data_IF_381480213309
#
_entry.id   IF_381480213309
#
_cell.length_a   1.000
_cell.length_b   1.000
_cell.length_c   1.000
_cell.angle_alpha   90.00
_cell.angle_beta   90.00
_cell.angle_gamma   90.00
#
_symmetry.space_group_name_H-M   'P 1'
#
loop_
_entity.id
_entity.type
_entity.pdbx_description
1 polymer ?
#
# COMPACT_ATOMS: atom_id res chain seq x y z
N UNK A 1 -73.85 -69.73 -1.42
CA UNK A 1 -74.43 -70.94 -2.23
C UNK A 1 -74.73 -71.78 -1.34
N UNK A 2 -76.31 -71.67 -0.63
CA UNK A 2 -77.09 -72.58 -1.27
C UNK A 2 -76.26 -74.40 -1.64
N UNK A 3 -76.34 -75.05 -0.71
CA UNK A 3 -77.31 -76.01 -0.39
C UNK A 3 -78.28 -76.75 -0.55
N UNK A 4 -78.36 -78.26 0.07
CA UNK A 4 -78.85 -79.08 -0.43
C UNK A 4 -79.64 -80.54 0.45
N UNK A 5 -80.68 -80.14 0.87
CA UNK A 5 -81.38 -81.42 1.45
C UNK A 5 -81.64 -82.65 0.72
N UNK A 6 -81.44 -83.82 1.45
CA UNK A 6 -82.92 -84.40 1.07
C UNK A 6 -81.96 -86.05 2.12
N UNK A 7 -83.10 -86.72 2.67
CA UNK A 7 -84.59 -86.90 2.98
C UNK A 7 -84.81 -88.37 2.68
N UNK A 8 -84.87 -88.78 3.86
CA UNK A 8 -85.68 -89.84 3.84
C UNK A 8 -85.91 -90.51 5.23
N UNK A 9 -87.14 -90.52 5.90
CA UNK A 9 -87.65 -91.23 7.21
C UNK A 9 -88.20 -92.16 7.27
N UNK A 10 -88.10 -92.81 8.16
CA UNK A 10 -88.78 -94.08 8.68
C UNK A 10 -89.76 -95.48 7.88
N UNK A 11 -89.62 -96.65 8.74
CA UNK A 11 -91.03 -97.43 9.18
C UNK A 11 -90.48 -98.43 9.81
N UNK A 12 -91.05 -98.66 10.80
CA UNK A 12 -91.28 -99.44 12.04
C UNK A 12 -92.63 -100.21 10.99
N UNK A 13 -92.92 -101.61 11.73
CA UNK A 13 -93.84 -101.73 11.56
C UNK A 13 -94.12 -103.17 12.91
N UNK A 14 -94.60 -102.63 14.29
CA UNK A 14 -95.99 -103.49 15.37
C UNK A 14 -96.18 -104.92 15.08
N UNK A 15 -95.68 -106.03 16.03
CA UNK A 15 -96.53 -107.00 16.21
C UNK A 15 -98.05 -106.58 15.65
N UNK A 16 -98.84 -108.10 15.43
CA UNK A 16 -99.85 -108.03 16.00
C UNK A 16 -99.98 -109.81 16.41
N UNK A 17 -100.49 -110.28 17.81
CA UNK A 17 -101.77 -110.31 17.53
C UNK A 17 -102.55 -111.68 17.66
N UNK A 18 -103.36 -111.90 18.73
CA UNK A 18 -103.98 -113.05 19.02
C UNK A 18 -104.20 -113.86 17.89
N UNK A 19 -105.00 -115.40 18.18
CA UNK A 19 -105.60 -116.02 17.78
C UNK A 19 -106.27 -117.04 19.02
N UNK A 20 -107.72 -117.17 19.20
CA UNK A 20 -108.38 -117.34 20.31
C UNK A 20 -109.02 -119.33 20.23
N UNK A 21 -108.71 -119.60 21.52
CA UNK A 21 -109.43 -120.96 21.74
C UNK A 21 -110.47 -121.71 21.00
N UNK A 22 -110.41 -123.12 21.16
CA UNK A 22 -111.57 -123.89 21.56
C UNK A 22 -111.22 -125.46 22.02
N UNK A 23 -112.15 -125.52 23.15
CA UNK A 23 -112.23 -126.63 23.59
C UNK A 23 -112.34 -128.02 23.20
N UNK A 24 -112.19 -129.25 23.37
CA UNK A 24 -112.99 -130.59 23.18
C UNK A 24 -112.80 -131.54 24.46
N UNK A 25 -114.21 -131.72 25.17
CA UNK A 25 -114.13 -132.24 26.20
C UNK A 25 -114.08 -133.93 25.99
N UNK A 26 -113.73 -134.53 26.98
CA UNK A 26 -113.77 -136.13 27.59
C UNK A 26 -113.45 -137.01 26.66
N UNK A 27 -111.92 -137.79 27.16
CA UNK A 27 -111.82 -139.53 27.25
C UNK A 27 -111.67 -140.04 25.85
N UNK A 28 -110.58 -140.68 25.33
CA UNK A 28 -109.65 -141.78 25.80
C UNK A 28 -108.43 -141.55 25.33
N UNK A 29 -107.19 -142.19 25.87
CA UNK A 29 -106.11 -142.38 24.94
C UNK A 29 -105.74 -143.36 23.35
N UNK A 30 -104.72 -142.19 22.95
CA UNK A 30 -104.20 -142.77 21.96
C UNK A 30 -103.94 -142.36 20.37
N UNK A 31 -103.12 -140.85 20.72
CA UNK A 31 -102.81 -140.52 19.85
C UNK A 31 -101.42 -138.90 19.81
N UNK A 32 -100.22 -139.79 19.65
CA UNK A 32 -99.30 -138.79 19.63
C UNK A 32 -97.80 -138.84 19.02
N UNK A 33 -97.54 -139.39 18.11
CA UNK A 33 -96.56 -140.16 17.43
C UNK A 33 -95.60 -139.45 15.79
N UNK A 34 -97.06 -138.37 15.49
CA UNK A 34 -96.33 -138.33 13.81
C UNK A 34 -95.72 -136.63 13.92
N UNK A 35 -96.03 -135.48 14.74
CA UNK A 35 -95.87 -134.28 14.71
C UNK A 35 -94.91 -134.10 15.16
N UNK A 36 -93.88 -135.10 16.27
CA UNK A 36 -92.52 -134.67 16.46
C UNK A 36 -91.52 -134.89 15.27
N UNK A 37 -91.64 -135.75 14.62
CA UNK A 37 -91.32 -136.19 13.43
C UNK A 37 -90.87 -134.58 12.20
N UNK A 38 -92.09 -134.02 12.60
CA UNK A 38 -91.94 -132.25 11.19
C UNK A 38 -91.25 -131.55 12.25
N UNK A 39 -91.23 -131.39 13.60
CA UNK A 39 -90.83 -130.63 14.17
C UNK A 39 -88.99 -130.49 13.96
N UNK A 40 -88.41 -131.92 14.10
CA UNK A 40 -87.14 -132.02 13.79
C UNK A 40 -86.39 -131.47 12.64
N UNK A 41 -87.23 -131.90 11.81
CA UNK A 41 -86.62 -131.97 10.10
C UNK A 41 -87.19 -129.85 9.80
N UNK A 42 -87.59 -129.11 10.30
CA UNK A 42 -87.33 -127.85 10.43
C UNK A 42 -86.51 -126.86 11.11
N UNK A 43 -86.40 -127.67 12.19
CA UNK A 43 -84.78 -127.23 13.49
C UNK A 43 -83.51 -127.46 12.65
N UNK A 44 -83.38 -128.80 11.72
CA UNK A 44 -82.00 -128.94 11.19
C UNK A 44 -82.40 -128.25 9.58
N UNK A 45 -83.15 -127.35 9.35
CA UNK A 45 -83.05 -126.91 7.84
C UNK A 45 -82.52 -124.92 8.82
N UNK A 46 -83.50 -124.90 9.39
CA UNK A 46 -83.18 -123.46 10.43
C UNK A 46 -81.69 -123.50 10.63
N UNK A 47 -81.45 -124.57 11.08
CA UNK A 47 -79.68 -124.52 11.57
C UNK A 47 -79.07 -124.41 10.25
N UNK A 48 -79.06 -125.13 9.57
CA UNK A 48 -78.12 -125.30 8.16
C UNK A 48 -78.22 -123.82 7.41
N UNK A 49 -79.49 -122.87 7.96
CA UNK A 49 -79.61 -121.72 7.40
C UNK A 49 -78.61 -120.09 7.87
N UNK A 50 -78.61 -120.81 9.31
CA UNK A 50 -78.22 -120.01 10.38
C UNK A 50 -76.29 -120.03 10.38
N UNK A 51 -76.08 -121.34 10.35
CA UNK A 51 -74.51 -121.35 9.66
C UNK A 51 -73.80 -121.12 8.48
N UNK A 52 -74.95 -120.93 7.21
CA UNK A 52 -74.87 -120.38 6.19
C UNK A 52 -74.50 -118.98 6.10
N UNK A 53 -75.42 -118.22 6.72
CA UNK A 53 -75.25 -116.86 7.16
C UNK A 53 -74.48 -116.12 7.68
N UNK A 54 -73.87 -117.08 8.97
CA UNK A 54 -72.98 -116.68 10.09
C UNK A 54 -71.31 -116.86 8.89
N UNK A 55 -71.11 -117.83 8.26
CA UNK A 55 -70.59 -117.85 7.93
C UNK A 55 -69.71 -116.97 6.42
N UNK A 56 -71.13 -116.22 5.61
CA UNK A 56 -71.22 -115.03 4.84
C UNK A 56 -70.87 -113.80 5.15
N UNK A 57 -71.19 -113.62 6.42
CA UNK A 57 -71.34 -112.57 7.16
C UNK A 57 -69.35 -112.54 7.77
N UNK A 58 -69.25 -113.19 8.32
CA UNK A 58 -67.70 -113.59 8.67
C UNK A 58 -67.06 -112.79 7.30
N UNK A 59 -66.90 -113.68 6.45
CA UNK A 59 -66.60 -113.46 5.40
C UNK A 59 -66.43 -111.51 4.90
N UNK A 60 -67.70 -110.71 4.30
CA UNK A 60 -68.05 -109.79 4.22
C UNK A 60 -67.02 -108.89 5.46
N UNK A 61 -67.21 -109.51 6.58
CA UNK A 61 -66.43 -108.23 7.62
C UNK A 61 -65.50 -108.66 7.43
N UNK A 62 -64.43 -109.61 6.88
CA UNK A 62 -62.94 -109.60 6.89
C UNK A 62 -62.88 -109.14 5.70
N UNK A 63 -63.13 -109.12 4.64
CA UNK A 63 -63.35 -108.38 3.52
C UNK A 63 -63.44 -106.42 3.56
N UNK A 64 -64.32 -106.41 4.41
CA UNK A 64 -64.24 -104.91 5.03
C UNK A 64 -63.06 -103.91 5.55
N UNK A 65 -63.09 -104.70 6.29
CA UNK A 65 -62.01 -104.70 7.69
C UNK A 65 -60.18 -104.76 6.71
N UNK A 66 -60.02 -105.38 5.41
CA UNK A 66 -58.57 -105.28 5.12
C UNK A 66 -58.80 -104.21 4.12
N UNK A 67 -59.89 -104.09 3.43
CA UNK A 67 -60.09 -103.16 2.47
C UNK A 67 -59.63 -101.59 3.39
N UNK A 68 -60.29 -101.17 4.31
CA UNK A 68 -60.31 -100.47 5.43
C UNK A 68 -58.49 -99.86 6.30
N UNK A 69 -58.07 -101.36 6.05
CA UNK A 69 -57.20 -100.78 6.66
C UNK A 69 -55.81 -101.08 5.45
N UNK A 70 -56.23 -101.12 4.26
CA UNK A 70 -55.46 -100.82 2.91
C UNK A 70 -55.49 -99.37 2.71
N UNK A 71 -56.58 -99.02 2.77
CA UNK A 71 -56.81 -97.24 2.05
C UNK A 71 -56.56 -96.82 3.38
N UNK A 72 -56.79 -97.02 4.99
CA UNK A 72 -56.20 -96.19 5.76
C UNK A 72 -54.13 -95.81 5.54
N UNK A 73 -53.80 -97.05 5.06
CA UNK A 73 -52.33 -96.94 5.01
C UNK A 73 -51.94 -96.41 3.44
N UNK A 74 -52.59 -96.27 2.40
CA UNK A 74 -52.43 -95.79 0.98
C UNK A 74 -52.64 -93.80 1.75
N UNK A 75 -53.65 -92.99 2.47
CA UNK A 75 -54.02 -92.12 2.89
C UNK A 75 -52.59 -92.01 3.85
N UNK A 76 -52.16 -92.34 4.51
CA UNK A 76 -50.70 -92.13 5.47
C UNK A 76 -50.09 -92.21 4.78
N UNK A 77 -49.37 -92.74 3.86
CA UNK A 77 -48.06 -93.31 2.43
C UNK A 77 -48.67 -91.80 1.98
N UNK A 78 -49.81 -91.39 1.11
CA UNK A 78 -49.80 -90.00 0.44
C UNK A 78 -49.56 -88.63 1.58
N UNK A 79 -50.24 -88.70 2.24
CA UNK A 79 -50.16 -87.55 3.46
C UNK A 79 -48.78 -87.41 3.62
N UNK A 80 -47.76 -88.51 4.08
CA UNK A 80 -46.79 -88.80 4.52
C UNK A 80 -45.35 -87.87 3.05
N UNK A 81 -45.92 -88.39 2.41
CA UNK A 81 -44.96 -87.79 0.77
C UNK A 81 -45.59 -86.21 0.57
N UNK A 82 -46.56 -85.74 0.57
CA UNK A 82 -47.18 -84.55 0.09
C UNK A 82 -46.70 -83.36 1.68
N UNK A 83 -46.68 -84.13 2.83
CA UNK A 83 -45.83 -83.30 4.17
C UNK A 83 -44.26 -82.78 3.50
N UNK A 84 -43.97 -84.17 3.05
CA UNK A 84 -42.29 -84.24 2.79
C UNK A 84 -42.05 -83.26 1.20
N UNK A 85 -42.18 -83.06 0.75
CA UNK A 85 -42.80 -82.71 -0.24
C UNK A 85 -43.02 -81.12 0.01
N UNK A 86 -43.93 -80.74 1.03
CA UNK A 86 -44.18 -78.92 1.19
C UNK A 86 -43.27 -78.98 2.01
N UNK A 87 -42.77 -79.44 2.51
CA UNK A 87 -41.47 -79.22 3.73
C UNK A 87 -40.20 -78.81 2.82
N UNK A 88 -40.15 -79.78 1.52
CA UNK A 88 -38.62 -79.55 0.76
C UNK A 88 -39.20 -78.06 0.14
N UNK A 89 -40.34 -78.19 -0.32
CA UNK A 89 -40.70 -76.85 -1.35
C UNK A 89 -40.15 -75.20 -0.28
N UNK A 90 -40.26 -75.52 1.32
CA UNK A 90 -40.61 -74.74 2.00
C UNK A 90 -38.90 -74.40 2.43
N UNK A 91 -38.11 -75.34 2.19
CA UNK A 91 -36.81 -75.52 2.62
C UNK A 91 -36.13 -74.66 1.42
N UNK A 92 -36.93 -74.90 0.22
CA UNK A 92 -35.89 -73.94 -1.06
C UNK A 92 -36.79 -72.80 -1.05
N UNK A 93 -37.54 -72.61 -0.74
CA UNK A 93 -37.93 -70.97 -0.78
C UNK A 93 -37.23 -70.09 0.29
N UNK A 94 -37.43 -70.78 1.31
CA UNK A 94 -36.33 -70.14 2.69
C UNK A 94 -34.87 -70.47 1.92
N UNK A 95 -34.72 -70.56 0.78
CA UNK A 95 -32.89 -70.78 0.61
C UNK A 95 -32.86 -69.79 -0.18
N UNK A 96 -33.92 -69.84 -1.11
CA UNK A 96 -34.35 -68.70 -2.45
C UNK A 96 -34.22 -66.97 -1.54
N UNK A 97 -34.95 -67.11 -0.72
CA UNK A 97 -35.25 -65.60 0.20
C UNK A 97 -33.99 -65.41 0.73
N UNK A 98 -33.00 -66.03 1.29
CA UNK A 98 -31.54 -66.19 1.96
C UNK A 98 -30.66 -65.37 0.73
N UNK A 99 -30.94 -66.13 -0.27
CA UNK A 99 -30.22 -65.61 -1.50
C UNK A 99 -30.03 -64.72 -1.80
N UNK A 100 -31.26 -64.36 -2.06
CA UNK A 100 -31.65 -62.90 -2.43
C UNK A 100 -31.40 -61.68 -1.49
N UNK A 101 -31.73 -61.84 -0.19
CA UNK A 101 -31.31 -60.75 0.81
C UNK A 101 -29.50 -61.22 0.83
N UNK A 102 -28.79 -62.11 0.69
CA UNK A 102 -27.59 -61.74 0.71
C UNK A 102 -26.85 -61.04 -0.66
N UNK A 103 -27.78 -61.28 -1.52
CA UNK A 103 -27.25 -60.49 -3.16
C UNK A 103 -27.72 -58.59 -2.95
N UNK A 104 -28.73 -58.32 -2.28
CA UNK A 104 -29.51 -57.35 -1.85
C UNK A 104 -28.37 -56.54 -0.82
N UNK A 105 -27.76 -57.56 -0.05
CA UNK A 105 -26.94 -57.17 0.66
C UNK A 105 -25.94 -56.38 0.30
N UNK A 106 -24.95 -57.26 -0.76
CA UNK A 106 -23.64 -57.17 -1.42
C UNK A 106 -24.16 -56.28 -2.44
N UNK A 107 -25.17 -56.05 -2.83
CA UNK A 107 -25.64 -54.79 -3.95
C UNK A 107 -25.64 -53.28 -2.85
N UNK A 108 -26.47 -53.10 -1.90
CA UNK A 108 -26.00 -52.02 -1.30
C UNK A 108 -24.97 -51.41 -0.64
N UNK A 109 -23.62 -52.77 -0.04
CA UNK A 109 -22.42 -52.39 0.26
C UNK A 109 -21.82 -51.43 -0.92
N UNK A 110 -21.98 -52.50 -2.04
CA UNK A 110 -21.27 -51.75 -3.48
C UNK A 110 -21.75 -50.17 -3.42
N UNK A 111 -23.43 -50.22 -3.82
CA UNK A 111 -24.15 -49.01 -3.74
C UNK A 111 -23.09 -47.72 -2.72
N UNK A 112 -23.09 -48.21 -1.34
CA UNK A 112 -21.90 -47.65 -0.40
C UNK A 112 -20.78 -47.20 -0.86
N UNK A 113 -19.98 -48.37 -1.10
CA UNK A 113 -18.65 -48.01 -1.06
C UNK A 113 -18.68 -47.13 -2.43
N UNK A 114 -19.47 -46.85 -3.25
CA UNK A 114 -19.21 -46.31 -4.87
C UNK A 114 -19.72 -45.06 -4.10
N UNK A 115 -20.20 -44.75 -3.42
CA UNK A 115 -20.92 -43.29 -2.84
C UNK A 115 -19.98 -42.83 -1.92
N UNK A 116 -19.58 -43.51 -1.43
CA UNK A 116 -17.74 -43.18 -0.36
C UNK A 116 -16.88 -42.54 -1.08
N UNK A 117 -16.61 -43.46 -2.44
CA UNK A 117 -15.49 -43.05 -2.99
C UNK A 117 -15.56 -41.44 -4.22
N UNK A 118 -16.97 -41.57 -4.33
CA UNK A 118 -17.23 -40.20 -5.02
C UNK A 118 -17.75 -39.04 -4.36
N UNK A 119 -17.71 -39.53 -2.66
CA UNK A 119 -17.74 -37.84 -1.31
C UNK A 119 -16.44 -37.57 -1.40
N UNK A 120 -15.44 -38.54 -1.47
CA UNK A 120 -13.66 -38.54 -1.45
C UNK A 120 -13.34 -37.67 -2.83
N UNK A 121 -14.06 -38.43 -3.71
CA UNK A 121 -13.61 -37.69 -5.02
C UNK A 121 -13.99 -36.67 -5.24
N UNK A 122 -15.30 -35.92 -4.41
CA UNK A 122 -15.91 -34.38 -4.90
C UNK A 122 -15.29 -33.84 -3.57
N UNK A 123 -14.61 -34.26 -2.26
CA UNK A 123 -13.76 -33.55 -1.61
C UNK A 123 -12.52 -33.46 -1.87
N UNK A 124 -11.43 -33.88 -2.66
CA UNK A 124 -10.15 -33.54 -3.16
C UNK A 124 -10.47 -32.61 -4.24
N UNK A 125 -11.30 -32.13 -5.04
CA UNK A 125 -11.50 -31.61 -6.11
C UNK A 125 -12.24 -30.35 -5.42
N UNK A 126 -12.89 -30.01 -4.06
CA UNK A 126 -13.61 -29.03 -3.83
C UNK A 126 -12.00 -28.30 -2.92
N UNK A 127 -11.25 -29.25 -2.66
CA UNK A 127 -10.03 -28.67 -2.19
C UNK A 127 -8.86 -28.39 -2.53
N UNK A 128 -8.75 -28.77 -4.29
CA UNK A 128 -8.02 -28.75 -5.40
C UNK A 128 -8.30 -27.46 -5.59
N UNK A 129 -9.63 -27.11 -5.73
CA UNK A 129 -10.31 -25.61 -5.92
C UNK A 129 -9.92 -24.38 -5.28
N UNK A 130 -10.32 -24.66 -4.05
CA UNK A 130 -10.04 -24.16 -3.18
C UNK A 130 -8.25 -23.38 -2.84
N UNK A 131 -7.30 -24.16 -2.93
CA UNK A 131 -5.82 -24.25 -3.28
C UNK A 131 -5.65 -23.32 -4.00
N UNK A 132 -6.25 -23.44 -5.44
CA UNK A 132 -6.44 -22.74 -6.82
C UNK A 132 -6.55 -21.36 -6.71
N UNK A 133 -7.37 -21.24 -5.96
CA UNK A 133 -8.33 -19.88 -5.61
C UNK A 133 -7.42 -19.07 -4.37
N UNK A 134 -6.56 -19.74 -3.40
CA UNK A 134 -5.96 -19.31 -2.64
C UNK A 134 -4.61 -18.92 -3.28
N UNK A 135 -4.16 -19.69 -4.47
CA UNK A 135 -2.83 -19.09 -4.53
C UNK A 135 -2.98 -18.22 -5.81
N UNK A 136 -4.14 -18.29 -6.44
CA UNK A 136 -4.02 -16.48 -7.12
C UNK A 136 -4.49 -15.19 -6.87
N UNK A 137 -5.37 -15.53 -5.37
CA UNK A 137 -5.54 -14.91 -4.35
C UNK A 137 -4.34 -14.14 -4.11
N UNK A 138 -3.15 -14.63 -3.78
CA UNK A 138 -2.01 -14.84 -2.83
C UNK A 138 -0.89 -14.02 -3.82
N UNK A 139 -1.38 -14.08 -5.07
CA UNK A 139 -0.36 -14.02 -6.26
C UNK A 139 -0.31 -12.47 -7.17
N UNK A 140 -2.29 -12.64 -6.65
CA UNK A 140 -2.65 -10.75 -6.88
C UNK A 140 -2.39 -9.98 -6.04
N UNK A 141 -2.66 -10.33 -4.53
CA UNK A 141 -2.26 -9.55 -3.25
C UNK A 141 -0.60 -9.18 -3.46
N UNK A 142 0.24 -10.04 -4.00
CA UNK A 142 1.69 -9.79 -4.10
C UNK A 142 1.80 -9.17 -5.06
N UNK A 143 1.14 -9.20 -6.10
CA UNK A 143 1.16 -7.96 -7.70
C UNK A 143 0.61 -6.96 -7.57
N UNK A 144 -0.40 -6.41 -6.57
CA UNK A 144 -1.00 -5.58 -5.83
C UNK A 144 0.30 -4.59 -5.08
N UNK A 145 0.44 -5.31 -3.76
CA UNK A 145 1.88 -4.72 -2.71
C UNK A 145 2.98 -4.49 -3.41
N UNK A 146 3.60 -5.34 -4.37
CA UNK A 146 4.10 -4.66 -5.44
C UNK A 146 4.30 -3.59 -6.04
N UNK A 147 2.70 -3.42 -6.90
CA UNK A 147 2.68 -1.81 -7.57
C UNK A 147 3.10 -0.72 -6.71
N UNK A 148 2.33 -1.08 -4.87
CA UNK A 148 1.95 -0.34 -4.32
C UNK A 148 3.35 0.06 -3.76
N UNK A 149 4.14 -0.69 -3.76
CA UNK A 149 5.93 0.08 -3.25
C UNK A 149 6.69 0.38 -4.33
N UNK A 150 6.18 -0.13 -5.71
CA UNK A 150 7.44 0.82 -6.85
C UNK A 150 6.78 2.06 -7.09
N UNK A 151 5.24 2.23 -6.94
CA UNK A 151 4.82 3.32 -6.73
C UNK A 151 4.82 4.16 -5.93
N UNK A 152 5.06 3.55 -4.57
CA UNK A 152 5.84 4.77 -3.26
C UNK A 152 7.54 4.89 -3.59
N UNK A 153 7.45 4.63 -3.77
CA UNK A 153 9.25 4.69 -4.08
C UNK A 153 9.83 5.57 -5.80
N UNK A 154 8.68 5.50 -6.62
CA UNK A 154 8.96 6.26 -7.47
C UNK A 154 8.59 7.47 -6.85
N UNK A 155 7.34 8.10 -6.12
CA UNK A 155 6.86 9.25 -5.74
C UNK A 155 7.70 10.04 -4.93
N UNK A 156 8.55 8.58 -3.84
CA UNK A 156 9.61 9.39 -2.94
C UNK A 156 10.69 9.46 -3.49
N UNK A 157 11.20 9.17 -4.78
CA UNK A 157 12.53 9.61 -5.63
C UNK A 157 12.12 10.60 -6.27
N UNK A 158 10.78 11.20 -6.52
CA UNK A 158 10.25 12.46 -7.04
C UNK A 158 10.38 13.51 -5.82
N UNK A 159 9.89 13.08 -4.90
CA UNK A 159 9.39 14.37 -3.98
C UNK A 159 11.06 14.27 -3.49
N UNK A 160 11.76 13.82 -3.32
CA UNK A 160 13.15 13.66 -3.05
C UNK A 160 14.16 14.90 -3.87
N UNK A 161 14.52 14.37 -5.45
CA UNK A 161 14.67 15.51 -6.34
C UNK A 161 13.90 16.83 -6.27
N UNK A 162 12.64 16.83 -6.42
CA UNK A 162 12.34 18.19 -6.36
C UNK A 162 12.26 18.76 -4.86
N UNK A 163 12.40 18.61 -3.38
CA UNK A 163 12.85 19.02 -2.83
C UNK A 163 14.47 19.40 -2.39
N UNK A 164 14.85 18.58 -3.40
CA UNK A 164 16.77 19.12 -3.66
C UNK A 164 16.72 19.87 -4.46
N UNK A 165 15.85 19.75 -5.70
CA UNK A 165 15.90 21.14 -6.67
C UNK A 165 15.70 22.77 -6.38
N UNK A 166 14.55 22.54 -5.27
CA UNK A 166 13.58 23.62 -4.77
C UNK A 166 14.60 23.77 -3.61
N UNK A 167 15.04 23.16 -2.89
CA UNK A 167 16.24 23.29 -1.50
C UNK A 167 17.52 23.70 -2.28
N UNK A 168 17.74 23.30 -3.48
CA UNK A 168 19.54 23.81 -3.78
C UNK A 168 19.21 25.64 -5.19
N UNK A 169 17.89 25.47 -5.42
CA UNK A 169 17.20 26.69 -5.85
C UNK A 169 16.65 27.72 -4.65
N UNK A 170 16.48 27.89 -3.61
CA UNK A 170 15.95 28.18 -2.53
C UNK A 170 17.56 29.04 -2.11
N UNK A 171 18.32 28.02 -1.91
CA UNK A 171 19.51 28.23 -1.33
C UNK A 171 20.22 29.20 -2.06
N UNK A 172 20.57 28.73 -3.67
CA UNK A 172 21.55 29.77 -4.44
C UNK A 172 20.61 30.91 -4.35
N UNK A 173 18.86 31.56 -4.24
CA UNK A 173 18.70 32.65 -4.22
C UNK A 173 18.95 33.52 -2.93
N UNK A 174 19.37 32.65 -1.52
CA UNK A 174 19.79 32.93 -0.36
C UNK A 174 21.09 33.14 -0.19
N UNK A 175 22.05 33.10 -1.04
CA UNK A 175 22.95 33.12 -0.67
C UNK A 175 24.24 34.69 -1.22
N UNK A 176 24.36 35.51 -0.19
CA UNK A 176 24.71 36.91 -0.19
C UNK A 176 26.56 36.78 -0.87
N UNK A 177 26.76 38.32 -0.96
CA UNK A 177 28.66 38.24 -1.37
C UNK A 177 29.52 38.73 0.05
N UNK A 178 30.61 38.56 0.07
CA UNK A 178 31.24 39.25 0.61
C UNK A 178 32.36 40.55 0.04
N UNK A 179 32.51 40.73 -0.87
CA UNK A 179 33.65 41.75 -1.18
C UNK A 179 34.08 42.84 -1.23
N UNK A 180 35.21 43.45 -1.98
CA UNK A 180 35.60 44.50 -2.00
C UNK A 180 35.80 45.08 -3.52
N UNK A 181 35.67 46.39 -3.01
CA UNK A 181 35.98 46.95 -4.33
C UNK A 181 36.74 47.97 -4.41
N UNK A 182 37.92 47.88 -5.41
CA UNK A 182 39.25 48.06 -5.55
C UNK A 182 38.87 49.30 -6.28
N UNK A 183 40.01 50.34 -6.54
CA UNK A 183 40.28 51.31 -7.74
C UNK A 183 40.48 52.69 -7.29
N UNK A 184 40.98 53.58 -7.87
CA UNK A 184 41.33 55.16 -8.05
C UNK A 184 40.09 55.82 -7.45
N UNK A 185 40.17 56.96 -6.74
CA UNK A 185 38.74 58.17 -7.32
C UNK A 185 38.45 58.05 -8.46
N UNK A 186 37.32 58.07 -8.55
CA UNK A 186 36.44 58.34 -10.38
C UNK A 186 36.78 56.83 -11.20
N UNK A 187 37.13 56.33 -10.71
CA UNK A 187 37.35 54.99 -10.90
C UNK A 187 35.74 54.32 -11.53
N UNK A 188 34.52 54.50 -10.94
CA UNK A 188 32.94 54.23 -10.91
C UNK A 188 32.98 53.27 -9.98
N UNK A 189 33.60 53.05 -8.51
CA UNK A 189 32.81 51.92 -7.70
C UNK A 189 31.47 52.33 -7.40
N UNK A 190 31.02 53.87 -6.98
CA UNK A 190 29.41 54.12 -6.37
C UNK A 190 28.92 53.81 -8.13
N UNK A 191 29.42 54.00 -9.08
CA UNK A 191 28.07 53.32 -10.08
C UNK A 191 27.88 51.99 -10.02
N UNK A 192 28.88 50.89 -9.71
CA UNK A 192 28.81 49.74 -9.61
C UNK A 192 28.25 49.12 -8.47
N UNK A 193 28.44 49.63 -7.34
CA UNK A 193 28.14 49.53 -5.79
C UNK A 193 26.36 49.28 -6.02
N UNK A 194 25.90 50.23 -6.31
CA UNK A 194 24.46 49.90 -6.64
C UNK A 194 23.72 48.56 -7.09
N UNK A 195 24.58 48.39 -8.57
CA UNK A 195 24.27 47.23 -9.52
C UNK A 195 24.41 45.82 -9.08
N UNK A 196 25.71 45.81 -7.66
CA UNK A 196 26.12 44.84 -7.46
C UNK A 196 24.60 44.65 -6.34
N UNK A 197 24.38 45.60 -5.17
CA UNK A 197 23.08 45.37 -4.39
C UNK A 197 21.75 44.61 -4.89
N UNK A 198 21.57 45.33 -6.22
CA UNK A 198 20.63 45.17 -6.99
C UNK A 198 20.63 43.36 -7.07
N UNK A 199 21.79 43.09 -7.88
CA UNK A 199 21.89 41.68 -7.85
C UNK A 199 22.03 40.39 -7.04
N UNK A 200 22.21 40.96 -5.84
CA UNK A 200 21.96 40.42 -4.77
C UNK A 200 20.80 40.49 -4.06
N UNK A 201 19.62 41.20 -4.80
CA UNK A 201 18.46 41.51 -4.33
C UNK A 201 18.69 42.02 -3.05
N UNK A 202 19.28 43.54 -2.83
CA UNK A 202 19.68 44.18 -1.51
C UNK A 202 20.01 43.44 -0.34
N UNK A 203 20.04 42.33 -0.14
CA UNK A 203 20.28 41.83 1.06
C UNK A 203 21.88 41.81 1.50
N UNK A 204 22.72 42.34 0.99
CA UNK A 204 24.01 42.52 1.07
C UNK A 204 23.97 44.26 1.38
N UNK A 205 24.93 44.71 2.50
CA UNK A 205 24.99 46.14 2.89
C UNK A 205 26.12 46.92 1.95
N UNK A 206 25.78 48.00 1.44
CA UNK A 206 26.98 48.51 1.11
C UNK A 206 27.81 49.65 2.28
N UNK A 207 28.76 48.96 2.36
CA UNK A 207 29.50 50.09 3.23
C UNK A 207 31.17 50.97 2.66
N UNK A 208 30.63 52.27 2.15
CA UNK A 208 31.04 53.27 1.77
C UNK A 208 31.63 54.01 2.49
N UNK A 209 33.37 53.96 3.16
CA UNK A 209 33.85 54.12 4.31
C UNK A 209 33.97 55.51 3.60
N UNK A 210 34.04 56.81 2.63
CA UNK A 210 34.50 57.91 2.52
C UNK A 210 33.34 58.64 3.00
N UNK A 211 31.95 57.74 2.85
CA UNK A 211 30.17 58.11 2.78
C UNK A 211 29.68 58.07 4.56
N UNK A 212 30.55 57.26 5.08
CA UNK A 212 30.56 56.77 6.66
C UNK A 212 31.69 57.94 7.06
N UNK A 213 32.44 58.76 6.75
CA UNK A 213 33.41 59.48 7.11
C UNK A 213 32.57 61.00 6.90
N UNK A 214 32.09 61.03 5.49
CA UNK A 214 31.18 62.23 5.46
C UNK A 214 30.18 62.80 6.60
N UNK A 215 29.01 61.39 6.32
CA UNK A 215 28.09 61.55 7.39
C UNK A 215 28.54 61.95 8.95
N UNK A 216 30.06 61.58 9.56
CA UNK A 216 30.28 62.14 10.45
C UNK A 216 30.55 63.83 10.61
N UNK A 217 31.42 63.65 9.21
CA UNK A 217 31.44 65.48 8.95
C UNK A 217 30.27 65.83 9.37
N UNK A 218 29.16 65.62 8.80
CA UNK A 218 28.09 66.47 8.25
C UNK A 218 27.66 66.74 9.61
N UNK A 219 26.93 65.46 10.72
CA UNK A 219 26.87 65.47 11.93
C UNK A 219 27.77 66.30 12.71
N UNK A 220 28.76 66.81 12.47
CA UNK A 220 29.85 67.37 13.47
C UNK A 220 30.36 66.99 14.77
N UNK A 221 30.72 65.88 14.40
CA UNK A 221 31.09 64.36 15.46
C UNK A 221 32.65 65.05 15.43
N UNK A 222 33.27 64.31 16.60
CA UNK A 222 34.88 64.62 16.67
C UNK A 222 35.69 63.82 15.96
N UNK A 223 35.19 62.64 15.48
CA UNK A 223 35.82 61.95 14.64
C UNK A 223 35.43 63.05 13.25
N UNK A 224 34.35 62.95 12.96
CA UNK A 224 33.84 64.00 11.56
C UNK A 224 34.98 64.97 11.55
N UNK A 225 35.20 65.99 12.54
CA UNK A 225 36.22 67.07 12.44
C UNK A 225 37.51 66.90 12.18
N UNK A 226 38.09 65.43 12.68
CA UNK A 226 38.93 65.04 12.34
C UNK A 226 39.75 64.94 11.22
N UNK A 227 38.17 64.00 10.28
CA UNK A 227 38.56 63.30 9.20
C UNK A 227 38.67 64.16 8.16
N UNK A 228 37.62 65.31 8.61
CA UNK A 228 37.61 66.29 7.32
C UNK A 228 38.90 66.66 7.12
N UNK A 229 39.78 67.14 8.10
CA UNK A 229 41.19 67.91 8.10
C UNK A 229 41.74 67.02 7.14
N UNK A 230 42.26 65.78 7.11
CA UNK A 230 42.66 64.44 6.31
C UNK A 230 42.14 64.54 5.19
N UNK A 231 40.91 64.81 5.01
CA UNK A 231 40.24 63.94 3.06
C UNK A 231 40.47 65.43 2.87
N UNK A 232 40.14 66.38 3.15
CA UNK A 232 40.31 67.83 2.36
C UNK A 232 41.97 67.87 1.42
N UNK A 233 42.93 67.56 2.27
CA UNK A 233 44.17 67.21 2.29
C UNK A 233 44.64 66.09 0.84
N UNK A 234 43.70 64.97 0.79
CA UNK A 234 43.58 64.06 -0.07
C UNK A 234 44.68 62.73 0.78
N UNK A 235 44.58 62.88 2.27
CA UNK A 235 45.44 61.95 3.20
C UNK A 235 44.26 60.65 3.33
N UNK A 236 44.78 59.50 3.85
CA UNK A 236 44.10 58.40 4.73
C UNK A 236 43.79 58.51 5.89
N UNK A 237 42.75 58.37 6.74
CA UNK A 237 42.41 58.19 7.70
C UNK A 237 42.96 57.05 8.59
N UNK A 238 43.60 57.41 9.69
CA UNK A 238 44.34 55.83 10.45
C UNK A 238 43.60 54.77 10.49
N UNK A 239 44.16 53.85 10.21
CA UNK A 239 43.80 51.91 9.70
C UNK A 239 43.16 51.71 10.93
N UNK A 240 43.49 52.08 12.54
CA UNK A 240 42.71 51.37 13.66
C UNK A 240 41.56 52.24 13.48
N UNK A 241 41.05 53.72 13.40
CA UNK A 241 39.70 54.19 12.80
C UNK A 241 39.22 53.47 12.14
N UNK A 242 39.40 53.08 10.87
CA UNK A 242 39.08 52.60 9.86
C UNK A 242 38.46 51.19 9.74
N UNK A 243 39.71 50.16 10.88
CA UNK A 243 39.20 48.67 11.03
C UNK A 243 37.83 48.97 12.19
N UNK A 244 38.09 49.75 13.10
CA UNK A 244 37.13 49.85 14.51
C UNK A 244 35.99 50.11 13.07
N UNK A 245 35.90 51.01 12.66
CA UNK A 245 33.98 51.91 12.06
C UNK A 245 33.60 50.44 11.25
N UNK A 246 34.34 49.77 10.57
CA UNK A 246 33.82 48.67 9.97
C UNK A 246 33.86 47.70 10.83
N UNK A 247 34.71 47.23 11.60
CA UNK A 247 34.61 45.99 12.75
C UNK A 247 32.81 46.81 13.13
N UNK A 248 32.67 47.78 13.81
CA UNK A 248 31.20 48.40 14.08
C UNK A 248 29.83 48.28 13.44
N UNK A 249 30.34 48.30 11.79
CA UNK A 249 29.12 47.85 10.93
C UNK A 249 29.17 46.48 10.69
N UNK A 250 29.91 45.60 10.97
CA UNK A 250 29.79 44.26 10.56
C UNK A 250 29.10 43.71 11.77
N UNK A 251 29.22 44.37 13.06
CA UNK A 251 28.61 43.81 14.00
C UNK A 251 27.49 44.52 14.65
N UNK A 252 27.24 45.57 14.10
CA UNK A 252 25.49 45.71 14.23
C UNK A 252 24.63 46.40 13.26
N UNK A 253 25.15 46.57 12.21
CA UNK A 253 24.29 46.14 11.07
C UNK A 253 23.82 45.03 10.46
N UNK A 254 22.66 44.67 10.75
CA UNK A 254 21.74 43.63 10.32
C UNK A 254 21.70 43.31 8.96
N UNK A 255 21.73 44.82 7.67
CA UNK A 255 21.59 44.52 7.03
C UNK A 255 23.25 43.73 6.37
N UNK A 256 24.68 43.86 6.87
CA UNK A 256 25.57 42.93 6.12
C UNK A 256 25.61 41.41 6.78
N UNK A 257 24.51 41.08 7.52
CA UNK A 257 24.68 39.45 7.83
C UNK A 257 24.50 38.77 6.43
N UNK A 258 24.08 38.53 4.98
CA UNK A 258 23.96 37.83 4.00
C UNK A 258 25.43 38.31 3.44
N UNK A 259 25.99 39.33 3.77
CA UNK A 259 27.19 40.06 2.91
C UNK A 259 27.60 41.37 2.88
N UNK A 260 28.34 41.99 2.42
CA UNK A 260 28.89 43.29 2.25
C UNK A 260 29.60 43.65 0.86
N UNK A 261 29.90 44.87 0.48
CA UNK A 261 30.14 45.29 -0.16
C UNK A 261 31.36 46.71 0.26
N UNK A 262 32.17 46.57 0.52
CA UNK A 262 33.46 47.33 1.01
C UNK A 262 33.85 48.16 0.04
N UNK A 263 33.89 49.12 0.00
CA UNK A 263 34.05 50.68 -1.21
C UNK A 263 34.89 51.31 -0.45
N UNK A 264 36.26 51.24 -1.01
CA UNK A 264 37.31 52.19 -0.36
C UNK A 264 37.70 51.67 0.72
N UNK A 265 37.51 50.74 1.38
CA UNK A 265 38.50 49.84 2.43
C UNK A 265 38.56 48.42 1.86
N UNK A 266 39.77 47.46 2.03
CA UNK A 266 40.98 48.51 2.83
C UNK A 266 41.92 49.59 1.71
N UNK A 267 42.64 50.35 2.46
CA UNK A 267 43.35 50.89 1.70
C UNK A 267 45.00 51.06 1.74
N UNK A 268 45.07 49.74 2.84
CA UNK A 268 46.62 49.77 3.16
C UNK A 268 46.66 48.15 3.17
N UNK A 269 47.74 47.43 3.29
CA UNK A 269 48.27 46.25 3.50
C UNK A 269 47.77 45.81 4.89
N UNK A 270 47.96 46.63 5.97
CA UNK A 270 47.41 46.36 7.44
C UNK A 270 46.16 46.28 7.57
N UNK A 271 45.64 47.57 6.75
CA UNK A 271 43.95 47.04 6.53
C UNK A 271 43.49 45.89 6.01
N UNK A 272 43.89 45.27 5.18
CA UNK A 272 43.74 43.94 4.45
C UNK A 272 43.69 42.75 5.52
N UNK A 273 45.11 42.64 5.94
CA UNK A 273 45.58 41.65 6.93
C UNK A 273 44.12 41.65 8.20
N UNK A 274 43.84 43.00 8.60
CA UNK A 274 43.32 43.24 10.01
C UNK A 274 41.79 42.47 9.29
N UNK A 275 41.29 43.08 8.25
CA UNK A 275 39.72 43.10 7.64
C UNK A 275 39.96 40.72 7.27
N UNK A 276 40.81 40.74 7.24
CA UNK A 276 40.55 39.25 6.81
C UNK A 276 40.69 38.30 7.85
N UNK A 277 41.96 38.46 9.62
CA UNK A 277 41.35 38.16 10.71
C UNK A 277 40.43 38.44 11.57
N UNK A 278 39.19 39.56 11.11
CA UNK A 278 38.21 39.84 11.79
C UNK A 278 36.87 39.00 10.99
N UNK A 279 37.37 38.64 9.76
CA UNK A 279 36.57 37.58 8.91
C UNK A 279 36.89 36.34 9.11
N UNK A 280 37.63 35.92 9.53
CA UNK A 280 38.42 34.55 10.31
C UNK A 280 37.64 33.94 11.53
N UNK A 281 37.67 35.51 12.94
CA UNK A 281 37.36 35.50 13.61
C UNK A 281 36.02 35.01 13.89
N UNK A 282 34.84 35.37 12.39
CA UNK A 282 33.74 35.78 12.32
C UNK A 282 32.83 34.07 11.58
N UNK A 283 33.88 33.95 11.48
CA UNK A 283 33.87 32.23 10.59
C UNK A 283 33.08 32.06 8.92
N UNK A 284 33.88 33.85 8.89
CA UNK A 284 33.27 34.14 7.33
C UNK A 284 34.52 34.24 6.56
N UNK A 285 34.54 34.29 5.01
CA UNK A 285 35.58 34.41 3.73
C UNK A 285 35.13 35.46 3.29
N UNK A 286 36.42 36.23 2.88
CA UNK A 286 36.12 37.02 1.38
C UNK A 286 36.09 36.27 -0.03
N UNK A 287 34.24 36.75 -0.54
CA UNK A 287 34.33 36.02 -1.77
C UNK A 287 35.37 36.82 -2.95
N UNK A 288 35.01 38.22 -3.14
CA UNK A 288 35.90 38.94 -4.14
C UNK A 288 36.70 40.11 -4.04
N UNK A 289 37.43 40.54 -4.00
CA UNK A 289 37.85 41.27 -4.63
C UNK A 289 38.15 42.20 -6.20
N UNK A 290 37.72 42.68 -6.16
CA UNK A 290 37.32 43.39 -7.79
C UNK A 290 38.25 45.07 -7.96
N UNK A 291 39.15 45.15 -8.56
CA UNK A 291 40.12 46.09 -8.69
C UNK A 291 39.29 46.63 -10.03
N UNK A 292 38.89 47.92 -9.79
CA UNK A 292 38.27 48.57 -11.47
C UNK A 292 39.84 49.58 -11.97
N UNK A 293 40.38 48.94 -13.27
CA UNK A 293 41.57 49.53 -13.66
C UNK A 293 41.27 51.06 -14.79
N UNK A 294 42.00 52.48 -14.06
CA UNK A 294 41.37 53.13 -15.57
C UNK A 294 42.94 53.64 -15.26
N UNK A 295 43.41 54.35 -16.60
CA UNK A 295 44.50 55.91 -16.50
C UNK A 295 44.06 56.83 -15.66
N UNK A 296 45.15 57.34 -15.30
CA UNK A 296 44.70 58.56 -14.40
C UNK A 296 44.23 59.72 -14.80
N UNK A 297 44.80 60.00 -16.34
CA UNK A 297 44.34 61.20 -17.37
C UNK A 297 43.11 60.90 -17.20
N UNK A 298 42.20 60.30 -17.27
CA UNK A 298 40.51 60.15 -17.77
C UNK A 298 39.86 60.25 -15.93
N UNK A 299 40.61 60.48 -15.00
CA UNK A 299 40.33 60.23 -13.59
C UNK A 299 39.99 61.87 -13.52
N UNK A 300 40.53 62.97 -13.82
CA UNK A 300 40.10 64.30 -13.55
C UNK A 300 38.91 64.74 -14.04
N UNK A 301 38.59 64.58 -15.45
CA UNK A 301 37.02 64.78 -15.63
C UNK A 301 35.92 64.10 -15.22
N UNK A 302 36.25 62.82 -14.55
CA UNK A 302 35.78 62.43 -14.12
C UNK A 302 35.20 62.61 -12.46
N UNK A 303 36.28 63.20 -12.05
CA UNK A 303 35.98 63.63 -10.38
C UNK A 303 35.59 64.99 -10.44
N UNK A 304 35.53 65.87 -11.07
CA UNK A 304 35.66 67.56 -11.29
C UNK A 304 34.25 67.51 -11.29
N UNK A 305 33.02 66.92 -12.64
CA UNK A 305 32.10 66.76 -12.54
C UNK A 305 31.64 66.12 -12.06
N UNK A 306 31.89 65.44 -10.74
CA UNK A 306 31.08 64.58 -9.93
C UNK A 306 30.23 65.08 -9.13
N UNK A 307 29.02 64.52 -9.54
CA UNK A 307 28.27 65.08 -8.44
C UNK A 307 27.07 64.26 -7.63
N UNK A 308 26.64 64.58 -6.28
CA UNK A 308 26.57 62.95 -5.18
C UNK A 308 25.31 63.54 -4.57
N UNK A 309 24.31 62.43 -4.34
CA UNK A 309 23.38 62.49 -3.50
C UNK A 309 23.53 62.54 -1.82
N UNK A 310 23.69 63.47 -0.90
CA UNK A 310 24.42 63.75 0.83
C UNK A 310 23.50 62.38 1.28
N UNK A 311 22.40 62.06 0.98
CA UNK A 311 21.75 61.01 1.94
C UNK A 311 22.01 59.41 1.74
N UNK A 312 21.75 59.22 -0.11
CA UNK A 312 21.91 58.03 -0.36
C UNK A 312 23.91 57.28 -0.85
N UNK A 313 24.88 58.79 -1.09
CA UNK A 313 25.73 58.06 -1.42
C UNK A 313 25.26 57.96 -3.57
N UNK A 314 24.70 58.26 -4.03
CA UNK A 314 24.25 58.26 -5.45
C UNK A 314 24.96 59.20 -5.86
N UNK A 315 25.89 58.41 -7.17
CA UNK A 315 26.81 59.72 -7.68
C UNK A 315 26.57 59.35 -9.22
N UNK A 316 26.09 60.95 -9.69
CA UNK A 316 25.87 61.39 -10.90
C UNK A 316 27.38 62.45 -11.47
N UNK A 317 27.31 62.49 -12.75
CA UNK A 317 28.52 63.26 -13.80
C UNK A 317 27.59 64.33 -14.67
N UNK A 318 28.08 65.40 -14.30
CA UNK A 318 27.46 66.86 -15.70
C UNK A 318 27.37 66.25 -17.09
N UNK A 319 27.84 65.34 -16.96
CA UNK A 319 28.31 65.36 -18.71
C UNK A 319 27.82 63.10 -18.67
N UNK A 320 28.54 62.55 -18.00
CA UNK A 320 29.13 61.33 -18.39
C UNK A 320 27.49 60.22 -17.57
N UNK A 321 27.09 61.03 -16.96
CA UNK A 321 25.72 60.57 -16.41
C UNK A 321 24.67 61.65 -15.79
N UNK A 322 24.23 62.39 -16.47
CA UNK A 322 24.31 63.63 -15.89
C UNK A 322 22.20 63.48 -15.21
N UNK A 323 22.04 63.92 -14.36
CA UNK A 323 21.01 63.89 -13.57
C UNK A 323 19.61 64.16 -14.52
N UNK A 324 18.73 63.47 -14.48
CA UNK A 324 17.27 63.84 -15.88
C UNK A 324 16.83 65.19 -15.03
N UNK A 325 17.24 65.60 -13.79
CA UNK A 325 16.81 67.09 -13.44
C UNK A 325 18.16 67.78 -12.96
N UNK A 326 18.36 68.44 -13.71
CA UNK A 326 19.93 69.40 -12.69
C UNK A 326 19.76 69.57 -11.52
N UNK A 327 20.82 69.33 -11.11
CA UNK A 327 21.36 69.16 -9.55
C UNK A 327 20.10 68.49 -8.63
N UNK A 328 19.74 67.50 -8.98
CA UNK A 328 18.03 66.76 -8.64
C UNK A 328 18.59 65.68 -8.26
N UNK A 329 18.52 64.57 -7.32
CA UNK A 329 18.36 63.62 -7.56
C UNK A 329 17.53 62.51 -7.85
N UNK A 330 17.58 61.87 -8.77
CA UNK A 330 16.61 61.23 -10.13
C UNK A 330 15.23 60.18 -9.47
N UNK A 331 15.96 59.83 -7.81
CA UNK A 331 14.75 59.03 -7.32
C UNK A 331 14.32 59.60 -6.16
N UNK A 332 15.26 60.39 -5.40
CA UNK A 332 14.47 61.31 -4.23
C UNK A 332 13.57 62.55 -4.37
N UNK A 333 14.36 63.21 -5.48
CA UNK A 333 13.99 64.56 -6.11
C UNK A 333 14.85 65.65 -5.27
N UNK A 334 15.78 65.12 -4.52
CA UNK A 334 16.86 65.90 -3.08
C UNK A 334 17.78 66.67 -4.16
N UNK A 335 17.96 67.25 -3.80
CA UNK A 335 19.51 68.21 -4.13
C UNK A 335 20.73 67.58 -4.28
N UNK A 336 21.45 67.62 -5.39
CA UNK A 336 22.85 66.94 -5.58
C UNK A 336 23.65 67.90 -4.97
N UNK A 337 25.05 67.77 -4.60
CA UNK A 337 26.28 68.32 -4.26
C UNK A 337 27.68 68.22 -5.06
N UNK A 338 28.18 69.00 -5.21
CA UNK A 338 30.00 68.61 -5.27
C UNK A 338 30.20 68.82 -4.11
N UNK A 339 31.51 67.52 -3.96
CA UNK A 339 32.05 67.58 -3.03
C UNK A 339 33.24 68.20 -2.70
N UNK A 340 33.52 68.93 -1.97
CA UNK A 340 34.45 69.74 -1.23
C UNK A 340 36.28 69.06 -2.05
N UNK A 341 36.36 67.93 -1.62
CA UNK A 341 37.43 67.00 -2.11
C UNK A 341 37.67 66.86 -3.26
N UNK A 342 36.50 67.32 -4.51
CA UNK A 342 36.62 66.56 -6.04
C UNK A 342 36.84 68.01 -6.79
N UNK A 343 38.50 68.28 -6.54
CA UNK A 343 38.77 69.00 -7.39
C UNK A 343 40.63 68.51 -7.77
N UNK A 344 41.33 69.13 -8.79
CA UNK A 344 42.62 68.59 -9.12
C UNK A 344 43.46 68.44 -8.81
N UNK A 345 43.89 69.20 -7.73
CA UNK A 345 44.73 69.88 -6.40
C UNK A 345 44.92 68.62 -5.89
N UNK A 346 43.93 68.14 -5.24
CA UNK A 346 42.86 66.79 -4.16
C UNK A 346 42.89 65.39 -4.63
N UNK A 347 42.54 65.86 -6.09
CA UNK A 347 42.46 64.38 -6.98
C UNK A 347 44.59 64.17 -7.14
N UNK A 348 44.81 64.86 -7.73
CA UNK A 348 46.74 64.10 -7.71
C UNK A 348 46.88 63.83 -6.59
N UNK A 349 47.22 64.02 -5.56
CA UNK A 349 47.72 63.83 -4.14
C UNK A 349 46.74 62.61 -3.93
N UNK A 350 45.75 62.15 -3.60
CA UNK A 350 44.95 60.99 -3.47
C UNK A 350 45.37 59.83 -4.63
N UNK A 351 46.09 60.34 -5.77
CA UNK A 351 45.89 59.10 -6.98
C UNK A 351 47.80 59.19 -6.52
N UNK A 352 48.36 59.90 -6.08
CA UNK A 352 49.73 59.54 -5.42
C UNK A 352 49.48 58.55 -4.11
N UNK A 353 48.56 58.50 -3.61
CA UNK A 353 48.41 58.00 -2.04
C UNK A 353 47.59 56.03 -2.76
N UNK A 354 46.87 56.21 -3.16
CA UNK A 354 46.34 55.17 -4.26
C UNK A 354 47.67 54.27 -4.63
N UNK A 355 48.55 54.76 -5.49
CA UNK A 355 49.67 54.06 -6.38
C UNK A 355 50.84 53.81 -4.90
N UNK A 356 50.79 54.72 -4.22
CA UNK A 356 51.73 54.30 -3.38
C UNK A 356 50.96 52.91 -2.12
N UNK A 357 50.16 53.22 -1.44
CA UNK A 357 49.75 52.46 -0.84
C UNK A 357 48.55 51.33 -1.14
N UNK A 358 47.55 51.93 -1.67
CA UNK A 358 46.01 51.32 -2.50
C UNK A 358 46.86 49.83 -3.65
N UNK A 359 47.53 50.37 -3.98
CA UNK A 359 47.73 49.47 -4.72
C UNK A 359 48.71 48.20 -4.00
N UNK A 360 49.07 48.20 -3.52
CA UNK A 360 50.22 46.56 -2.51
C UNK A 360 48.73 45.90 -2.30
N UNK A 361 47.30 46.84 -1.83
CA UNK A 361 46.45 45.66 -1.49
C UNK A 361 46.09 44.62 -2.04
N UNK A 362 46.14 45.21 -3.52
CA UNK A 362 45.97 44.66 -4.64
C UNK A 362 46.93 42.96 -4.81
N UNK A 363 48.26 43.43 -4.98
CA UNK A 363 48.92 42.41 -4.22
C UNK A 363 48.87 41.40 -3.36
N UNK A 364 48.50 41.94 -2.79
CA UNK A 364 48.07 41.24 -1.25
C UNK A 364 47.05 39.75 -1.65
N UNK A 365 45.93 40.36 -2.51
CA UNK A 365 44.60 39.34 -2.56
C UNK A 365 44.63 38.84 -3.75
N UNK A 366 46.00 39.40 -4.71
CA UNK A 366 46.26 38.04 -5.80
C UNK A 366 46.81 37.06 -5.48
N UNK A 367 47.54 37.07 -4.03
CA UNK A 367 48.25 35.73 -3.76
C UNK A 367 47.12 34.95 -2.92
N UNK A 368 45.94 35.24 -2.81
CA UNK A 368 44.62 34.74 -1.49
C UNK A 368 43.88 34.24 -3.15
N UNK A 369 44.17 34.51 -4.33
CA UNK A 369 43.08 33.50 -5.64
C UNK A 369 41.82 34.54 -5.58
N UNK A 370 41.70 35.40 -4.76
CA UNK A 370 39.84 35.69 -4.98
C UNK A 370 40.17 37.35 -5.73
N UNK A 371 41.38 37.91 -6.16
CA UNK A 371 41.47 39.33 -6.80
C UNK A 371 40.68 38.86 -8.67
N UNK A 372 40.06 40.38 -9.17
CA UNK A 372 39.60 39.99 -10.23
C UNK A 372 40.02 41.30 -10.80
N UNK A 373 40.85 41.93 -12.30
CA UNK A 373 40.20 43.19 -12.69
C UNK A 373 39.51 43.04 -13.34
N UNK A 374 39.39 44.79 -13.63
CA UNK A 374 37.83 45.30 -14.75
C UNK A 374 38.42 46.34 -15.06
N UNK A 375 38.53 46.64 -16.57
CA UNK A 375 38.83 47.83 -17.58
C UNK A 375 37.74 48.67 -17.13
N UNK A 376 37.89 49.52 -16.54
CA UNK A 376 36.71 50.73 -15.92
C UNK A 376 36.87 51.76 -17.10
N UNK A 377 37.72 51.81 -18.12
CA UNK A 377 37.64 52.31 -18.71
C UNK A 377 36.56 53.08 -20.07
N UNK A 378 35.39 51.49 -20.23
CA UNK A 378 34.21 51.10 -20.72
C UNK A 378 33.08 51.92 -20.44
N UNK A 379 31.71 51.69 -20.91
CA UNK A 379 30.81 52.39 -20.77
C UNK A 379 30.14 51.59 -19.01
N UNK A 380 29.68 52.34 -18.38
CA UNK A 380 28.90 52.24 -17.14
C UNK A 380 28.34 50.31 -16.99
N UNK A 381 27.53 49.99 -18.70
CA UNK A 381 27.01 49.07 -18.59
C UNK A 381 27.91 47.98 -19.09
N UNK A 382 29.21 48.29 -19.72
CA UNK A 382 29.99 46.88 -20.08
C UNK A 382 31.14 46.83 -18.68
N UNK A 383 31.22 47.58 -18.20
CA UNK A 383 32.11 47.43 -17.09
C UNK A 383 31.24 46.39 -16.01
N UNK A 384 29.89 46.55 -15.64
CA UNK A 384 29.00 46.09 -14.80
C UNK A 384 28.64 44.37 -15.43
N UNK A 385 28.69 44.20 -16.85
CA UNK A 385 28.72 42.24 -17.35
C UNK A 385 30.39 42.76 -17.15
N UNK A 386 31.31 43.15 -17.19
CA UNK A 386 31.97 41.73 -16.45
C UNK A 386 32.57 41.70 -15.02
N UNK A 387 31.72 42.61 -14.35
CA UNK A 387 31.73 42.52 -12.84
C UNK A 387 30.63 41.28 -12.28
N UNK A 388 29.57 41.26 -13.15
CA UNK A 388 28.84 40.20 -13.40
C UNK A 388 29.30 38.86 -13.52
N UNK A 389 29.92 38.86 -14.59
CA UNK A 389 30.68 37.80 -14.91
C UNK A 389 31.34 37.18 -13.73
N UNK A 390 32.28 37.86 -12.98
CA UNK A 390 32.78 37.34 -12.08
C UNK A 390 32.18 36.55 -10.69
N UNK A 391 30.90 36.53 -11.00
CA UNK A 391 29.96 36.30 -9.90
C UNK A 391 29.41 35.14 -10.20
N UNK A 392 29.19 34.51 -11.12
CA UNK A 392 28.72 33.62 -12.37
C UNK A 392 30.25 32.90 -12.76
N UNK A 393 31.11 32.72 -12.63
CA UNK A 393 32.44 32.53 -12.90
C UNK A 393 32.78 31.44 -11.69
N UNK A 394 32.18 31.10 -10.51
CA UNK A 394 32.22 30.71 -8.97
C UNK A 394 31.27 30.01 -8.90
N UNK A 395 30.49 30.55 -9.81
CA UNK A 395 29.11 28.58 -9.35
C UNK A 395 29.05 28.18 -10.22
N UNK A 396 29.93 27.56 -11.53
CA UNK A 396 30.34 26.82 -12.50
C UNK A 396 31.34 26.15 -11.87
#
# INVERSE_FOLDING_TARGET
MAGFETGLRKSAPTKPGNVPKKNFPSSTMTENHSELQYLKSLVNQLNAKIHTLENDFSKDWNDVKDKGASDLHRYGADAKTKAEQAGNDLRRYSEDAKAKAEHAGEDLRRYGEDAKVRAEHAGEELTSSFQKLRENASQKMHQISSGIAQSANHFKGKTEQTAEQVGNQLSKDTEGVRMVLIGPPGAGKGTQAPKILERFNNMVCHLATGDLLRAQVQQGTDLGKQAKKIMDQGGLVSDEIMVGMIKDQLQNNKQCQHGFILDGFPRTTTQAEKLDQMLIARKQKMDHVVELQIPDSLLISRIVGRLVHPASGRSYHTEFNPPTKDMTDDITGEPLVHRSDDNEATLSKRLATYHQQTAQVTDYYKKHGIWAPVDATRSPAAVWQSISAIFDAKRA
#
